data_IF_162153196199
#
_entry.id   IF_162153196199
#
_cell.length_a   1.000
_cell.length_b   1.000
_cell.length_c   1.000
_cell.angle_alpha   90.00
_cell.angle_beta   90.00
_cell.angle_gamma   90.00
#
_symmetry.space_group_name_H-M   'P 1'
#
loop_
_entity.id
_entity.type
_entity.pdbx_description
1 polymer ?
#
# COMPACT_ATOMS: atom_id res chain seq x y z
N UNK A 1 0.54 20.64 -6.18
CA UNK A 1 -0.55 20.02 -7.00
C UNK A 1 -1.71 20.72 -7.33
N UNK A 2 -2.08 21.71 -8.01
CA UNK A 2 -3.47 22.03 -8.30
C UNK A 2 -4.38 21.32 -8.42
N UNK A 3 -5.69 20.95 -7.96
CA UNK A 3 -6.34 20.19 -8.04
C UNK A 3 -7.55 20.76 -9.06
N UNK A 4 -8.12 19.73 -9.26
CA UNK A 4 -9.12 19.95 -10.43
C UNK A 4 -10.48 20.03 -9.58
N UNK A 5 -11.19 20.70 -9.97
CA UNK A 5 -12.50 21.28 -9.72
C UNK A 5 -13.96 19.76 -9.46
N UNK A 6 -13.91 18.82 -10.23
CA UNK A 6 -14.47 17.71 -10.03
C UNK A 6 -13.67 16.98 -8.43
N UNK A 7 -12.79 16.72 -8.46
CA UNK A 7 -12.51 16.17 -6.89
C UNK A 7 -12.99 17.41 -5.93
N UNK A 8 -12.97 18.27 -6.18
CA UNK A 8 -13.05 19.86 -5.28
C UNK A 8 -14.63 19.53 -4.46
N UNK A 9 -15.57 18.15 -5.14
CA UNK A 9 -17.11 18.38 -4.97
C UNK A 9 -17.33 17.21 -4.41
N UNK A 10 -15.95 16.28 -4.48
CA UNK A 10 -16.10 14.44 -4.10
C UNK A 10 -15.58 14.49 -2.80
N UNK A 11 -14.77 15.81 -2.17
CA UNK A 11 -14.54 16.01 -0.78
C UNK A 11 -15.44 15.90 0.34
N UNK A 12 -16.86 15.82 0.11
CA UNK A 12 -17.58 15.98 0.76
C UNK A 12 -18.65 14.46 1.30
N UNK A 13 -17.82 13.44 1.59
CA UNK A 13 -18.00 12.39 2.31
C UNK A 13 -17.54 12.52 3.84
N UNK A 14 -18.96 12.77 4.60
CA UNK A 14 -18.62 13.31 6.08
C UNK A 14 -17.90 12.10 6.92
N UNK A 15 -17.44 11.15 6.34
CA UNK A 15 -16.72 10.17 7.04
C UNK A 15 -15.16 10.77 6.97
N UNK A 16 -14.87 10.89 5.37
CA UNK A 16 -13.63 11.84 5.37
C UNK A 16 -13.38 13.28 5.75
N UNK A 17 -14.85 13.69 6.24
CA UNK A 17 -14.34 15.07 6.72
C UNK A 17 -14.20 14.60 8.39
N UNK A 18 -14.98 13.75 8.67
CA UNK A 18 -14.64 13.27 10.42
C UNK A 18 -12.66 13.10 10.69
N UNK A 19 -12.31 12.33 9.50
CA UNK A 19 -10.86 11.56 10.17
C UNK A 19 -9.96 12.81 9.64
N UNK A 20 -10.31 13.64 8.79
CA UNK A 20 -9.09 14.32 8.49
C UNK A 20 -9.11 15.70 9.18
N UNK A 21 -10.44 16.01 9.49
CA UNK A 21 -10.44 16.88 10.57
C UNK A 21 -9.73 16.76 11.95
N UNK A 22 -9.85 15.47 12.60
CA UNK A 22 -9.52 14.76 13.20
C UNK A 22 -7.76 14.75 13.50
N UNK A 23 -7.62 14.48 11.88
CA UNK A 23 -6.00 14.43 12.04
C UNK A 23 -5.21 15.97 11.72
N UNK A 24 -6.24 16.86 11.76
CA UNK A 24 -5.57 18.40 11.44
C UNK A 24 -5.81 18.45 13.13
N UNK A 25 -6.49 17.90 13.37
CA UNK A 25 -6.63 18.34 15.10
C UNK A 25 -5.08 18.57 15.96
N UNK A 26 -4.34 18.05 15.46
CA UNK A 26 -2.50 18.28 15.88
C UNK A 26 -1.87 19.02 15.48
N UNK A 27 -2.44 19.86 15.03
CA UNK A 27 -1.71 21.17 14.28
C UNK A 27 -1.71 22.27 15.28
N UNK A 28 -0.17 22.22 16.49
CA UNK A 28 -0.01 23.00 17.07
C UNK A 28 1.24 23.61 16.01
N UNK A 29 0.37 25.15 15.74
CA UNK A 29 2.20 25.36 14.76
C UNK A 29 3.42 26.11 15.62
N UNK A 30 4.39 25.27 15.72
CA UNK A 30 5.67 25.95 16.56
C UNK A 30 5.95 27.65 16.37
N UNK A 31 5.70 28.28 17.11
CA UNK A 31 5.64 29.91 17.19
C UNK A 31 7.00 30.29 16.93
N UNK A 32 7.74 30.02 15.54
CA UNK A 32 9.07 31.18 15.63
C UNK A 32 8.69 32.28 15.45
N UNK A 33 9.25 33.50 16.23
CA UNK A 33 8.88 34.74 16.33
C UNK A 33 8.79 35.89 15.10
N UNK A 34 7.72 35.73 15.23
CA UNK A 34 7.57 37.33 14.37
C UNK A 34 6.84 38.69 14.78
N UNK A 35 7.06 39.54 15.47
CA UNK A 35 6.68 40.62 15.93
C UNK A 35 6.07 41.84 14.75
N UNK A 36 4.60 42.01 14.96
CA UNK A 36 3.94 43.22 14.25
C UNK A 36 3.12 42.29 13.53
N UNK A 37 1.66 42.60 13.24
CA UNK A 37 1.01 43.98 13.56
C UNK A 37 0.11 43.28 14.19
N UNK A 38 -0.86 44.24 14.84
CA UNK A 38 -2.34 44.54 15.90
C UNK A 38 -3.56 44.91 14.89
N UNK A 39 -4.59 44.47 16.00
CA UNK A 39 -6.12 44.68 16.01
C UNK A 39 -7.10 44.58 15.12
N UNK A 40 -8.00 43.30 15.52
CA UNK A 40 -9.48 43.59 15.16
C UNK A 40 -9.81 44.17 13.67
N UNK A 41 -11.07 43.13 13.53
CA UNK A 41 -12.45 44.20 13.53
C UNK A 41 -13.53 42.93 12.96
N UNK A 42 -14.63 42.57 13.26
CA UNK A 42 -15.35 41.82 13.04
C UNK A 42 -16.23 42.34 11.59
N UNK A 43 -16.91 42.14 10.50
CA UNK A 43 -17.79 42.52 9.57
C UNK A 43 -18.43 41.35 8.95
N UNK A 44 -19.19 40.98 8.77
CA UNK A 44 -20.45 40.58 8.38
C UNK A 44 -21.06 41.20 6.94
N UNK A 45 -20.78 40.54 5.64
CA UNK A 45 -22.32 40.88 4.78
C UNK A 45 -21.93 39.90 3.29
N UNK A 46 -23.17 40.35 2.85
CA UNK A 46 -23.62 39.38 1.58
C UNK A 46 -23.10 39.30 -0.01
N UNK A 47 -22.70 38.39 -0.66
CA UNK A 47 -22.06 38.57 -2.29
C UNK A 47 -22.78 39.36 -3.38
N UNK A 48 -22.04 39.99 -4.43
CA UNK A 48 -22.63 40.28 -5.24
C UNK A 48 -21.26 40.88 -5.94
N UNK A 49 -21.40 41.44 -7.62
CA UNK A 49 -20.57 41.70 -8.44
C UNK A 49 -19.36 40.20 -8.81
N UNK A 50 -19.47 39.63 -9.96
CA UNK A 50 -19.61 39.99 -11.38
C UNK A 50 -18.33 40.98 -12.05
N UNK A 51 -17.48 40.42 -12.52
CA UNK A 51 -16.36 41.15 -13.44
C UNK A 51 -16.25 39.94 -14.60
N UNK A 52 -15.58 41.24 -16.03
CA UNK A 52 -15.52 40.53 -17.12
C UNK A 52 -14.28 39.74 -17.57
N UNK A 53 -14.39 39.04 -18.60
CA UNK A 53 -12.72 38.76 -18.90
C UNK A 53 -12.85 39.73 -20.31
N UNK A 54 -11.09 40.51 -19.98
CA UNK A 54 -10.78 41.05 -21.47
C UNK A 54 -10.23 40.18 -22.62
N UNK A 55 -10.18 40.30 -23.80
CA UNK A 55 -9.59 40.07 -24.97
C UNK A 55 -8.09 39.84 -25.22
N UNK A 56 -6.98 39.77 -25.67
CA UNK A 56 -7.28 38.88 -27.36
C UNK A 56 -5.91 38.62 -27.60
N UNK A 57 -6.43 37.59 -28.62
CA UNK A 57 -5.64 37.24 -30.03
C UNK A 57 -5.97 36.57 -30.58
N UNK A 58 -5.71 36.67 -31.75
CA UNK A 58 -6.82 36.07 -33.29
C UNK A 58 -6.70 34.69 -33.41
N UNK A 59 -7.15 33.86 -34.10
CA UNK A 59 -7.57 33.82 -34.71
C UNK A 59 -7.11 33.37 -36.68
N UNK A 60 -6.82 32.62 -37.16
CA UNK A 60 -8.21 32.28 -38.44
C UNK A 60 -8.66 30.91 -38.32
N UNK A 61 -9.74 30.54 -38.73
CA UNK A 61 -10.64 29.09 -38.80
C UNK A 61 -11.31 29.02 -40.28
N UNK A 62 -11.70 27.93 -40.53
CA UNK A 62 -12.23 27.56 -41.30
C UNK A 62 -12.47 26.06 -41.20
N UNK A 63 -13.75 24.85 -41.09
CA UNK A 63 -15.01 25.39 -41.28
C UNK A 63 -16.05 23.89 -41.57
N UNK A 64 -16.88 23.75 -40.76
CA UNK A 64 -17.72 22.40 -41.08
C UNK A 64 -18.72 22.33 -42.07
N UNK A 65 -18.56 21.38 -42.47
CA UNK A 65 -19.81 20.53 -43.31
C UNK A 65 -19.22 18.87 -43.82
N UNK A 66 -20.38 17.99 -43.67
CA UNK A 66 -20.23 17.04 -43.85
C UNK A 66 -20.48 16.54 -45.36
N UNK A 67 -20.18 14.61 -46.09
CA UNK A 67 -20.87 14.16 -46.94
C UNK A 67 -20.85 13.10 -47.00
N UNK A 68 -21.97 12.08 -47.20
CA UNK A 68 -22.26 10.83 -46.70
C UNK A 68 -22.43 9.99 -48.39
N UNK A 69 -21.94 9.20 -48.80
CA UNK A 69 -22.64 7.62 -49.55
C UNK A 69 -22.98 8.25 -51.38
N UNK A 70 -22.29 7.71 -51.72
CA UNK A 70 -23.19 6.06 -52.54
C UNK A 70 -21.68 5.39 -53.38
N UNK A 71 -21.80 4.61 -53.36
CA UNK A 71 -22.02 3.30 -54.24
C UNK A 71 -21.32 3.00 -55.27
N UNK A 72 -20.83 1.72 -56.23
CA UNK A 72 -21.49 0.71 -56.11
C UNK A 72 -20.68 -0.31 -56.30
N UNK A 73 -20.84 -2.07 -55.93
CA UNK A 73 -21.04 -3.23 -56.22
C UNK A 73 -20.18 -4.04 -57.24
N UNK A 74 -19.74 -5.04 -57.80
CA UNK A 74 -20.08 -6.36 -57.32
C UNK A 74 -18.80 -7.02 -56.70
N UNK A 75 -18.59 -8.13 -56.37
CA UNK A 75 -19.60 -9.61 -56.01
C UNK A 75 -18.68 -10.27 -54.97
N UNK A 76 -18.90 -11.38 -54.55
CA UNK A 76 -20.05 -12.24 -54.32
C UNK A 76 -19.96 -13.82 -53.72
N UNK A 77 -20.45 -14.08 -52.97
CA UNK A 77 -20.46 -15.99 -52.63
C UNK A 77 -19.21 -16.29 -52.34
N UNK A 78 -18.58 -17.18 -51.08
CA UNK A 78 -19.79 -18.08 -50.43
C UNK A 78 -19.56 -18.53 -48.81
N UNK A 79 -20.13 -19.36 -48.09
CA UNK A 79 -19.89 -19.75 -47.05
C UNK A 79 -20.07 -21.41 -47.02
N UNK A 80 -19.20 -21.58 -45.42
CA UNK A 80 -19.17 -22.69 -44.56
C UNK A 80 -18.38 -23.04 -43.53
N UNK A 81 -19.19 -23.70 -42.43
CA UNK A 81 -18.89 -24.20 -41.47
C UNK A 81 -18.79 -25.92 -41.29
N UNK A 82 -17.78 -26.26 -39.99
CA UNK A 82 -17.99 -27.44 -39.58
C UNK A 82 -16.35 -28.51 -39.72
N UNK A 83 -15.61 -28.84 -38.58
CA UNK A 83 -16.22 -29.66 -37.57
C UNK A 83 -16.41 -31.57 -38.20
N UNK A 84 -16.06 -32.06 -37.14
CA UNK A 84 -15.67 -34.11 -38.20
C UNK A 84 -13.92 -33.81 -37.56
N UNK A 85 -13.69 -35.31 -37.26
CA UNK A 85 -14.25 -36.29 -36.49
C UNK A 85 -13.16 -37.05 -36.03
N UNK A 86 -13.44 -38.41 -35.18
CA UNK A 86 -12.31 -38.54 -34.88
C UNK A 86 -12.31 -40.07 -35.55
N UNK A 87 -10.60 -41.19 -35.10
CA UNK A 87 -10.21 -42.63 -34.99
C UNK A 87 -9.33 -43.35 -34.43
N UNK A 88 -8.77 -43.70 -33.66
CA UNK A 88 -8.38 -44.99 -33.11
C UNK A 88 -7.11 -45.53 -33.82
N UNK A 89 -6.43 -46.28 -32.70
CA UNK A 89 -5.62 -47.18 -33.01
C UNK A 89 -4.52 -47.45 -34.23
N UNK A 90 -3.56 -47.43 -34.30
CA UNK A 90 -2.99 -49.06 -33.33
C UNK A 90 -1.29 -48.93 -33.03
N UNK A 91 -0.72 -50.19 -32.69
CA UNK A 91 0.34 -50.83 -31.65
C UNK A 91 1.44 -50.89 -33.24
N UNK A 92 2.72 -50.99 -32.52
CA UNK A 92 4.05 -52.09 -32.62
C UNK A 92 4.96 -51.88 -32.17
N UNK A 93 5.31 -52.91 -31.82
CA UNK A 93 6.84 -53.67 -30.95
C UNK A 93 8.16 -53.02 -31.37
N UNK A 94 8.79 -53.20 -29.91
CA UNK A 94 10.25 -53.87 -30.30
C UNK A 94 11.03 -53.69 -28.84
N UNK A 95 11.56 -54.99 -28.49
CA UNK A 95 11.97 -55.23 -27.39
C UNK A 95 13.62 -55.85 -27.39
N UNK A 96 14.49 -54.77 -26.59
CA UNK A 96 15.67 -55.46 -26.75
C UNK A 96 16.24 -54.32 -25.19
N UNK A 97 16.87 -54.64 -24.32
CA UNK A 97 17.28 -56.05 -23.83
C UNK A 97 18.35 -55.66 -22.42
N UNK A 98 18.91 -56.41 -21.20
CA UNK A 98 19.33 -56.38 -20.13
C UNK A 98 21.37 -56.52 -20.77
N UNK A 99 22.20 -55.44 -19.91
CA UNK A 99 22.80 -55.35 -19.49
C UNK A 99 23.19 -54.47 -18.29
N UNK A 100 23.78 -55.43 -17.43
CA UNK A 100 24.42 -54.24 -16.36
C UNK A 100 26.07 -54.15 -16.20
N UNK A 101 26.50 -53.22 -15.45
CA UNK A 101 28.05 -53.24 -15.75
C UNK A 101 27.71 -52.10 -14.38
N UNK A 102 28.92 -52.00 -13.59
CA UNK A 102 29.03 -50.98 -12.66
C UNK A 102 30.26 -49.86 -12.38
N UNK A 103 30.27 -48.92 -12.27
CA UNK A 103 31.53 -47.78 -12.21
C UNK A 103 31.03 -47.26 -11.15
N UNK A 104 31.96 -46.61 -10.05
CA UNK A 104 32.03 -45.99 -8.82
C UNK A 104 31.72 -45.25 -8.47
N UNK A 105 31.23 -44.54 -7.46
CA UNK A 105 30.83 -43.24 -6.60
C UNK A 105 32.48 -42.22 -6.67
N UNK A 106 32.06 -41.42 -7.06
CA UNK A 106 33.15 -40.18 -6.81
C UNK A 106 32.17 -38.92 -6.22
N UNK A 107 32.51 -38.54 -4.80
CA UNK A 107 31.87 -37.88 -4.48
C UNK A 107 32.72 -36.42 -4.43
N UNK A 108 31.48 -35.82 -5.85
CA UNK A 108 32.35 -34.26 -5.88
C UNK A 108 31.90 -33.99 -4.70
N UNK A 109 32.83 -33.16 -4.21
CA UNK A 109 32.54 -31.98 -2.95
C UNK A 109 32.65 -30.85 -3.57
N UNK A 110 31.66 -30.24 -3.35
CA UNK A 110 31.59 -28.82 -3.25
C UNK A 110 32.23 -28.16 -2.90
N UNK A 111 33.61 -27.67 -2.66
CA UNK A 111 34.47 -27.04 -1.92
C UNK A 111 34.40 -25.62 -2.52
N UNK A 112 33.66 -24.37 -1.07
CA UNK A 112 33.07 -23.55 -1.15
C UNK A 112 33.81 -22.08 -1.73
N UNK A 113 33.40 -22.50 -2.89
CA UNK A 113 33.82 -20.85 -3.83
C UNK A 113 33.46 -19.51 -3.00
N UNK A 114 33.25 -18.95 -2.45
CA UNK A 114 33.00 -17.79 -2.09
C UNK A 114 32.30 -16.53 -3.06
N UNK A 115 31.15 -16.88 -3.82
CA UNK A 115 30.67 -16.68 -5.10
C UNK A 115 30.81 -15.16 -4.51
N UNK A 116 31.54 -13.96 -5.34
CA UNK A 116 31.78 -12.45 -4.54
C UNK A 116 30.25 -11.82 -5.70
N UNK A 117 29.55 -11.16 -4.95
CA UNK A 117 28.08 -10.81 -4.87
C UNK A 117 28.58 -9.69 -5.65
N UNK A 118 28.10 -9.79 -7.16
CA UNK A 118 28.01 -8.29 -7.87
C UNK A 118 27.34 -7.19 -7.21
N UNK A 119 27.73 -6.22 -7.37
CA UNK A 119 27.04 -4.98 -6.51
C UNK A 119 27.46 -3.34 -7.15
N UNK A 120 27.12 -2.80 -6.31
CA UNK A 120 27.55 -1.30 -6.14
C UNK A 120 28.43 -1.07 -5.50
N UNK A 121 29.70 -1.57 -5.50
CA UNK A 121 31.12 -1.22 -4.49
C UNK A 121 31.28 0.18 -3.84
N UNK A 122 32.16 0.24 -3.15
CA UNK A 122 32.15 1.75 -2.27
C UNK A 122 32.42 2.64 -3.26
N UNK A 123 32.13 4.35 -3.10
CA UNK A 123 32.71 5.23 -3.81
C UNK A 123 33.95 6.01 -3.91
N UNK A 124 34.31 6.12 -4.86
CA UNK A 124 35.95 6.49 -4.82
C UNK A 124 36.19 8.28 -4.40
N UNK A 125 37.18 8.54 -4.27
CA UNK A 125 37.71 9.71 -4.22
C UNK A 125 37.51 11.03 -5.38
N UNK A 126 36.21 11.72 -5.24
CA UNK A 126 35.77 12.24 -6.42
C UNK A 126 34.92 12.40 -6.73
N UNK A 127 34.16 11.05 -6.42
CA UNK A 127 32.51 10.56 -6.84
C UNK A 127 31.66 11.28 -5.93
N UNK A 128 30.67 11.45 -6.09
CA UNK A 128 29.73 12.03 -4.77
C UNK A 128 29.57 10.91 -3.40
N UNK A 129 29.12 11.53 -2.48
CA UNK A 129 28.56 10.09 -1.36
C UNK A 129 27.60 9.85 -1.54
N UNK A 130 27.41 8.31 -1.46
CA UNK A 130 26.14 7.56 -1.92
C UNK A 130 25.10 7.60 -0.92
N UNK A 131 23.88 8.27 -0.51
CA UNK A 131 22.69 7.78 -0.11
C UNK A 131 22.24 6.30 -0.79
N UNK A 132 21.46 6.08 0.38
CA UNK A 132 20.71 4.29 0.23
C UNK A 132 19.69 4.21 0.61
N UNK A 133 18.71 4.31 0.15
CA UNK A 133 17.47 4.43 1.08
C UNK A 133 15.96 3.17 0.63
N UNK A 134 15.93 2.51 2.18
CA UNK A 134 15.11 1.20 2.02
C UNK A 134 13.85 1.53 1.65
N UNK A 135 13.28 1.61 0.78
CA UNK A 135 11.43 1.55 1.14
C UNK A 135 11.09 2.98 0.18
N UNK A 136 10.13 2.50 -0.50
CA UNK A 136 9.19 3.53 -1.10
C UNK A 136 7.97 3.98 -0.42
N UNK A 137 8.13 3.98 1.04
CA UNK A 137 6.89 4.47 2.01
C UNK A 137 6.77 5.46 2.16
N UNK A 138 5.85 6.51 3.00
CA UNK A 138 5.78 8.14 3.35
C UNK A 138 7.12 8.53 3.55
N UNK A 139 7.86 7.65 4.60
CA UNK A 139 9.12 8.59 4.96
C UNK A 139 10.73 8.74 3.88
N UNK A 140 10.50 7.41 3.11
CA UNK A 140 11.65 7.22 2.22
C UNK A 140 11.60 8.15 1.21
N UNK A 141 10.09 7.98 0.83
CA UNK A 141 9.66 8.83 -0.60
C UNK A 141 9.63 10.91 -0.17
N UNK A 142 9.80 10.96 1.44
CA UNK A 142 9.83 12.24 1.38
C UNK A 142 11.37 12.93 1.58
N UNK A 143 12.24 12.04 2.23
CA UNK A 143 13.54 12.43 2.21
C UNK A 143 14.03 12.24 0.75
N UNK A 144 13.50 11.03 0.11
CA UNK A 144 14.30 11.15 -1.14
C UNK A 144 13.74 12.37 -2.45
N UNK A 145 12.80 12.76 -1.66
CA UNK A 145 12.36 14.19 -2.19
C UNK A 145 13.16 15.48 -1.94
N UNK A 146 13.64 15.53 -1.00
CA UNK A 146 14.54 16.96 -0.75
C UNK A 146 16.01 16.46 -0.54
N UNK A 147 16.52 15.11 -1.02
CA UNK A 147 17.93 15.03 -1.11
C UNK A 147 18.38 16.06 -2.35
N UNK A 148 19.59 16.60 -2.46
CA UNK A 148 20.31 17.25 -3.33
C UNK A 148 21.19 16.50 -3.95
N UNK A 149 20.57 16.23 -5.32
CA UNK A 149 21.61 14.97 -6.04
C UNK A 149 22.66 15.68 -6.90
N UNK A 150 23.01 17.11 -6.68
CA UNK A 150 24.06 17.47 -6.75
C UNK A 150 25.27 16.88 -5.91
N UNK A 151 24.74 17.46 -4.24
CA UNK A 151 25.90 16.62 -3.80
C UNK A 151 25.78 15.36 -3.27
N UNK A 152 24.70 14.71 -3.75
CA UNK A 152 24.85 12.70 -3.10
C UNK A 152 24.13 12.36 -4.68
N UNK A 153 24.87 10.88 -4.90
CA UNK A 153 24.16 9.97 -5.71
C UNK A 153 22.98 9.21 -4.76
N UNK A 154 22.06 8.86 -5.34
CA UNK A 154 20.88 8.09 -4.79
C UNK A 154 20.54 6.89 -5.17
N UNK A 155 20.30 5.89 -4.27
CA UNK A 155 20.01 4.22 -4.59
C UNK A 155 18.83 3.88 -3.92
N UNK A 156 17.60 4.13 -4.41
CA UNK A 156 16.64 3.34 -3.84
C UNK A 156 16.33 1.53 -4.16
N UNK A 157 16.53 1.72 -2.67
CA UNK A 157 15.84 -0.05 -2.79
C UNK A 157 14.72 -0.37 -2.22
N UNK A 158 13.75 -1.14 -2.89
CA UNK A 158 12.36 -1.46 -2.68
C UNK A 158 11.49 -2.59 -3.20
N UNK A 159 10.91 -3.71 -3.22
CA UNK A 159 10.17 -4.52 -3.49
C UNK A 159 8.58 -3.54 -4.41
N UNK A 160 8.88 -2.64 -4.27
CA UNK A 160 7.66 -1.83 -4.92
C UNK A 160 8.10 -0.29 -5.59
N UNK A 161 7.85 0.03 -6.54
CA UNK A 161 8.07 0.92 -7.35
C UNK A 161 7.76 2.11 -7.22
N UNK A 162 6.80 1.95 -6.35
CA UNK A 162 5.97 3.70 -6.25
C UNK A 162 5.59 4.01 -4.87
N UNK A 163 5.23 5.01 -4.58
CA UNK A 163 4.90 5.52 -3.23
C UNK A 163 3.22 5.36 -3.38
N UNK A 164 2.49 4.58 -2.09
CA UNK A 164 1.02 4.62 -1.80
C UNK A 164 0.73 5.55 -0.56
N UNK A 165 -0.48 5.98 -1.07
CA UNK A 165 -1.04 7.21 -0.60
C UNK A 165 -2.10 6.85 0.11
N UNK A 166 -1.61 5.92 1.38
CA UNK A 166 -2.61 5.19 2.17
C UNK A 166 -3.77 5.75 2.73
N UNK A 167 -3.68 7.08 3.17
CA UNK A 167 -5.20 7.97 3.60
C UNK A 167 -5.96 8.28 2.48
N UNK A 168 -5.97 6.93 1.04
CA UNK A 168 -6.97 7.33 0.08
C UNK A 168 -7.69 5.85 -0.28
N UNK A 169 -6.73 4.96 0.20
CA UNK A 169 -6.67 3.29 -0.05
C UNK A 169 -8.14 2.78 0.11
N UNK A 170 -8.75 2.88 0.95
CA UNK A 170 -10.00 2.41 1.43
C UNK A 170 -10.57 3.20 0.27
N UNK A 171 -10.49 4.48 -0.24
CA UNK A 171 -12.33 4.42 -1.46
C UNK A 171 -11.67 4.06 -2.81
N UNK A 172 -10.45 3.15 -3.17
CA UNK A 172 -10.19 2.86 -4.25
C UNK A 172 -10.73 1.26 -4.48
N UNK A 173 -10.98 0.59 -3.22
CA UNK A 173 -11.39 -1.20 -2.83
C UNK A 173 -12.82 -1.07 -3.51
N UNK A 174 -13.61 0.20 -3.06
CA UNK A 174 -15.38 -0.18 -3.50
C UNK A 174 -15.29 0.69 -5.02
N UNK A 175 -14.47 1.46 -5.22
CA UNK A 175 -14.50 2.42 -6.98
C UNK A 175 -14.42 3.50 -6.74
N UNK A 176 -14.90 4.51 -5.17
CA UNK A 176 -14.65 5.86 -5.33
C UNK A 176 -13.77 6.30 -5.81
N UNK A 177 -12.48 5.92 -5.76
CA UNK A 177 -11.25 6.18 -6.05
C UNK A 177 -10.80 5.16 -7.05
N UNK A 178 -9.63 5.62 -8.44
CA UNK A 178 -8.94 4.83 -9.32
C UNK A 178 -7.35 4.02 -8.56
N UNK A 179 -7.13 3.34 -8.88
CA UNK A 179 -5.91 2.56 -8.06
C UNK A 179 -4.47 3.98 -8.31
N UNK A 180 -4.56 3.96 -9.41
CA UNK A 180 -3.10 4.96 -10.27
C UNK A 180 -3.55 6.36 -9.50
N UNK A 181 -4.56 6.45 -8.28
CA UNK A 181 -5.15 8.30 -8.08
C UNK A 181 -4.29 7.69 -7.01
N UNK A 182 -3.93 6.74 -6.38
CA UNK A 182 -3.18 6.90 -4.53
C UNK A 182 -1.97 6.04 -5.14
N UNK A 183 -1.03 6.01 -6.32
CA UNK A 183 -0.07 5.55 -6.33
C UNK A 183 0.71 6.51 -7.11
N UNK A 184 1.72 6.85 -6.75
CA UNK A 184 2.97 8.05 -7.57
C UNK A 184 4.28 7.02 -7.59
N UNK A 185 4.86 6.70 -9.04
CA UNK A 185 6.23 6.12 -9.29
C UNK A 185 7.34 7.13 -8.22
N UNK A 186 8.06 5.88 -7.80
CA UNK A 186 9.51 6.80 -7.44
C UNK A 186 10.43 7.51 -8.16
N UNK A 187 10.42 7.23 -9.53
CA UNK A 187 11.28 7.49 -10.52
C UNK A 187 10.65 9.19 -10.95
N UNK A 188 9.23 9.68 -10.26
CA UNK A 188 9.10 10.80 -10.58
C UNK A 188 8.50 11.69 -9.27
N UNK A 189 9.15 11.01 -8.24
CA UNK A 189 9.28 11.90 -6.97
C UNK A 189 10.73 12.04 -6.86
N UNK A 190 11.60 11.34 -6.91
CA UNK A 190 12.83 11.62 -7.22
C UNK A 190 13.43 10.91 -8.83
N UNK A 191 13.90 12.37 -10.04
CA UNK A 191 13.98 12.28 -11.37
C UNK A 191 15.23 11.30 -11.07
N UNK A 192 16.25 11.78 -10.15
CA UNK A 192 17.77 11.15 -10.51
C UNK A 192 18.04 9.40 -11.13
N UNK A 193 16.85 9.19 -10.35
CA UNK A 193 16.72 7.43 -10.28
C UNK A 193 16.66 6.67 -11.50
N UNK A 194 16.41 7.90 -12.51
CA UNK A 194 16.24 7.22 -14.03
C UNK A 194 16.63 8.04 -14.48
N UNK A 195 17.47 9.54 -14.33
CA UNK A 195 18.22 10.26 -15.53
C UNK A 195 19.76 10.65 -14.90
N UNK A 196 19.80 10.32 -13.44
CA UNK A 196 21.43 10.62 -13.26
C UNK A 196 22.08 9.40 -13.00
N UNK A 197 23.64 9.80 -13.50
CA UNK A 197 24.39 8.57 -13.40
C UNK A 197 24.64 8.25 -11.57
N UNK A 198 24.98 7.45 -11.82
CA UNK A 198 25.28 6.26 -10.18
C UNK A 198 24.14 6.41 -9.35
N UNK A 199 22.90 6.91 -9.72
CA UNK A 199 21.47 6.83 -9.11
C UNK A 199 20.78 5.93 -9.51
N UNK A 200 20.45 5.40 -9.04
CA UNK A 200 19.41 4.12 -9.19
C UNK A 200 17.94 3.42 -8.43
N UNK A 201 16.71 3.49 -9.16
CA UNK A 201 16.02 2.23 -8.02
C UNK A 201 16.21 0.54 -8.74
N UNK A 202 16.01 0.32 -7.70
CA UNK A 202 16.53 -1.87 -7.48
C UNK A 202 15.10 -2.02 -6.97
N UNK A 203 14.70 -2.89 -7.77
CA UNK A 203 13.42 -3.43 -7.68
C UNK A 203 13.78 -5.13 -6.56
N UNK A 204 14.25 -4.54 -5.42
CA UNK A 204 14.60 -5.63 -4.23
C UNK A 204 14.33 -5.81 -3.17
N UNK A 205 14.43 -6.61 -2.18
CA UNK A 205 14.17 -6.28 -0.94
C UNK A 205 15.31 -6.36 -0.01
N UNK A 206 15.56 -5.88 0.38
CA UNK A 206 17.42 -6.00 1.83
C UNK A 206 16.80 -7.63 2.34
N UNK A 207 17.57 -7.84 2.17
CA UNK A 207 18.03 -9.86 3.58
C UNK A 207 18.44 -9.03 4.91
N UNK A 208 19.63 -7.82 4.97
CA UNK A 208 20.86 -7.83 5.79
C UNK A 208 21.64 -6.67 5.62
N UNK A 209 22.45 -6.30 6.67
CA UNK A 209 23.08 -5.01 6.58
C UNK A 209 24.43 -5.12 7.31
N UNK A 210 25.54 -5.13 6.53
CA UNK A 210 26.69 -5.26 7.15
C UNK A 210 27.15 -3.64 7.43
N UNK A 211 27.06 -3.37 8.85
CA UNK A 211 27.56 -2.41 9.23
C UNK A 211 28.93 -1.91 9.42
N UNK A 212 29.75 -2.69 9.39
CA UNK A 212 31.56 -2.97 9.45
C UNK A 212 32.27 -2.36 8.00
N UNK A 213 31.65 -3.67 7.15
CA UNK A 213 31.80 -2.55 5.61
C UNK A 213 30.83 -1.84 4.96
N UNK A 214 30.17 -1.40 5.50
CA UNK A 214 29.52 -0.09 4.89
C UNK A 214 28.45 -1.08 3.51
N UNK A 215 28.27 -2.15 3.88
CA UNK A 215 27.42 -3.04 2.91
C UNK A 215 25.88 -3.03 3.22
N UNK A 216 24.93 -3.58 1.83
CA UNK A 216 24.00 -4.12 2.65
C UNK A 216 23.39 -5.16 1.29
N UNK A 217 22.83 -6.04 1.81
CA UNK A 217 22.55 -7.01 0.89
C UNK A 217 21.29 -7.53 0.32
N UNK A 218 21.23 -7.45 -0.67
CA UNK A 218 19.37 -7.90 -1.47
C UNK A 218 19.40 -8.44 -2.57
N UNK A 219 17.96 -9.33 -2.44
CA UNK A 219 17.47 -9.79 -3.36
C UNK A 219 16.49 -9.98 -4.33
N UNK A 220 16.51 -9.41 -5.38
CA UNK A 220 15.69 -9.52 -6.54
C UNK A 220 13.83 -10.02 -6.24
N UNK A 221 12.45 -9.25 -6.16
CA UNK A 221 11.95 -9.52 -6.90
C UNK A 221 11.72 -10.07 -7.71
N UNK A 222 10.87 -11.67 -7.49
CA UNK A 222 10.89 -12.91 -8.88
C UNK A 222 9.18 -12.46 -9.00
N UNK A 223 8.86 -13.07 -10.38
CA UNK A 223 7.42 -12.88 -10.79
C UNK A 223 6.81 -14.19 -10.33
N UNK A 224 5.38 -13.53 -9.90
CA UNK A 224 4.47 -14.81 -9.58
C UNK A 224 4.30 -15.62 -10.27
N UNK A 225 4.60 -16.67 -10.67
CA UNK A 225 3.89 -18.01 -11.56
C UNK A 225 4.96 -18.65 -12.30
N UNK A 226 6.24 -17.90 -12.45
CA UNK A 226 7.47 -18.56 -13.26
C UNK A 226 8.15 -19.23 -12.18
N UNK A 227 8.29 -20.85 -13.17
CA UNK A 227 9.32 -21.99 -12.24
C UNK A 227 10.61 -21.46 -12.57
N UNK A 228 11.00 -20.91 -13.25
CA UNK A 228 12.30 -20.39 -13.78
C UNK A 228 12.69 -18.59 -12.97
N UNK A 229 12.36 -18.84 -11.85
CA UNK A 229 12.76 -17.33 -10.57
C UNK A 229 13.88 -17.54 -10.20
N UNK A 230 14.78 -17.06 -11.35
CA UNK A 230 16.15 -16.65 -10.67
C UNK A 230 15.91 -15.21 -9.96
N UNK A 231 15.76 -15.18 -8.69
CA UNK A 231 16.07 -14.23 -7.65
C UNK A 231 17.60 -14.38 -7.42
N UNK A 232 18.37 -13.17 -8.13
CA UNK A 232 19.66 -12.70 -7.27
C UNK A 232 19.84 -12.25 -6.47
N UNK A 233 20.93 -12.56 -5.76
CA UNK A 233 21.50 -12.02 -4.72
C UNK A 233 22.46 -10.76 -5.38
N UNK A 234 22.45 -9.77 -4.43
CA UNK A 234 23.55 -8.45 -4.65
C UNK A 234 24.08 -7.82 -3.92
N UNK A 235 25.13 -6.68 -3.52
CA UNK A 235 25.36 -5.65 -2.82
C UNK A 235 25.47 -4.99 -3.04
N UNK A 236 24.86 -3.69 -2.04
CA UNK A 236 25.18 -2.36 -2.50
C UNK A 236 25.81 -1.53 -1.42
N UNK A 237 27.55 -1.10 -0.99
CA UNK A 237 27.82 -0.04 -0.52
C UNK A 237 27.10 1.45 -0.32
N UNK A 238 27.37 1.92 0.93
CA UNK A 238 26.30 3.14 1.57
C UNK A 238 27.63 4.11 2.08
N UNK A 239 27.57 4.99 1.51
CA UNK A 239 28.00 6.49 2.15
C UNK A 239 27.36 6.72 3.86
N UNK A 240 25.94 6.91 3.22
CA UNK A 240 24.93 6.90 4.29
C UNK A 240 23.67 6.15 3.99
N UNK A 241 23.24 5.41 5.28
CA UNK A 241 21.56 4.34 5.29
C UNK A 241 20.72 4.80 5.80
N UNK A 242 19.91 5.10 4.72
CA UNK A 242 18.16 5.37 5.86
C UNK A 242 17.38 4.52 5.68
N UNK A 243 16.55 3.70 6.39
CA UNK A 243 15.71 2.61 6.62
C UNK A 243 14.80 3.42 6.90
N UNK A 244 13.97 3.25 5.60
CA UNK A 244 12.36 3.46 5.72
C UNK A 244 11.34 2.79 5.66
N UNK A 245 11.42 1.19 5.68
CA UNK A 245 10.90 0.18 5.08
C UNK A 245 9.61 0.14 5.73
N UNK A 246 8.98 0.84 6.71
CA UNK A 246 7.65 0.93 7.52
C UNK A 246 7.46 -0.67 8.62
N UNK A 247 6.27 -0.27 9.31
CA UNK A 247 5.21 -1.75 9.60
C UNK A 247 4.95 -2.79 8.84
N UNK A 248 4.70 -4.16 9.12
CA UNK A 248 3.63 -5.14 8.65
C UNK A 248 2.72 -4.91 9.41
N UNK A 249 1.88 -6.12 9.18
CA UNK A 249 -0.02 -5.88 9.83
C UNK A 249 0.29 -7.05 10.54
N UNK A 250 0.36 -6.78 12.03
CA UNK A 250 0.04 -7.94 12.77
C UNK A 250 -1.24 -9.17 12.91
N UNK A 251 -0.38 -10.09 12.99
CA UNK A 251 -1.87 -11.40 13.00
C UNK A 251 -2.25 -11.54 14.20
N UNK A 252 -0.77 -11.33 15.11
CA UNK A 252 -1.02 -11.32 16.79
C UNK A 252 -0.69 -12.90 17.07
N UNK A 253 -0.40 -13.83 15.79
CA UNK A 253 -0.24 -15.17 16.07
C UNK A 253 -1.75 -16.08 15.68
N UNK A 254 -2.93 -15.07 15.52
CA UNK A 254 -4.20 -15.97 15.37
C UNK A 254 -4.08 -16.56 14.48
N UNK A 255 -4.44 -18.02 13.72
CA UNK A 255 -4.47 -18.66 13.14
C UNK A 255 -5.41 -18.25 11.69
N UNK A 256 -5.32 -18.95 10.48
CA UNK A 256 -5.85 -18.27 9.35
C UNK A 256 -6.21 -17.29 8.79
N UNK A 257 -5.51 -16.25 10.08
CA UNK A 257 -5.37 -14.64 9.30
C UNK A 257 -4.89 -14.70 7.98
N UNK A 258 -3.51 -15.43 7.84
CA UNK A 258 -2.58 -14.94 6.41
C UNK A 258 -3.66 -15.94 5.08
N UNK A 259 -4.02 -16.60 5.89
CA UNK A 259 -5.03 -17.56 4.71
C UNK A 259 -6.68 -17.36 4.25
N UNK A 260 -7.21 -16.21 4.91
CA UNK A 260 -8.43 -16.52 4.83
C UNK A 260 -8.89 -14.55 4.60
N UNK A 261 -8.29 -13.52 5.37
CA UNK A 261 -8.08 -12.30 5.48
C UNK A 261 -7.54 -11.89 4.95
N UNK A 262 -7.93 -10.38 3.58
CA UNK A 262 -6.97 -9.48 3.14
C UNK A 262 -6.56 -8.30 4.19
N UNK A 263 -5.49 -8.08 4.03
CA UNK A 263 -4.99 -6.70 4.98
C UNK A 263 -4.99 -5.52 4.19
N UNK A 264 -5.37 -4.43 4.61
CA UNK A 264 -5.35 -3.07 3.84
C UNK A 264 -4.35 -2.07 3.93
N UNK A 265 -2.97 -2.33 3.07
CA UNK A 265 -2.20 -1.51 3.70
C UNK A 265 -1.28 -1.19 1.75
N UNK A 266 -2.02 -2.33 0.46
CA UNK A 266 -1.45 -1.91 -0.58
C UNK A 266 -2.56 -1.87 -1.97
N UNK A 267 -1.81 -1.75 -2.74
CA UNK A 267 -3.13 -1.11 -4.16
C UNK A 267 -3.22 -2.89 -4.54
N UNK A 268 -2.34 -3.99 -4.60
CA UNK A 268 -2.78 -4.67 -4.76
C UNK A 268 -4.12 -5.61 -3.82
N UNK A 269 -3.38 -5.22 -2.85
CA UNK A 269 -4.64 -5.76 -1.45
C UNK A 269 -5.97 -4.97 -2.08
N UNK A 270 -5.87 -3.40 -2.23
CA UNK A 270 -7.12 -2.87 -2.89
C UNK A 270 -7.68 -3.65 -3.97
N UNK A 271 -6.97 -3.54 -4.93
CA UNK A 271 -7.47 -4.75 -6.35
C UNK A 271 -8.47 -5.97 -5.65
N UNK A 272 -7.41 -6.57 -4.82
CA UNK A 272 -7.89 -8.30 -4.73
C UNK A 272 -9.65 -7.89 -3.87
N UNK A 273 -9.34 -7.20 -2.67
CA UNK A 273 -11.03 -6.53 -1.79
C UNK A 273 -11.95 -6.19 -3.10
N UNK A 274 -11.63 -5.39 -3.59
CA UNK A 274 -12.80 -4.74 -4.90
C UNK A 274 -13.19 -6.38 -5.89
N UNK A 275 -12.26 -6.67 -6.11
CA UNK A 275 -12.52 -8.18 -6.87
C UNK A 275 -13.72 -9.04 -5.74
N UNK A 276 -12.72 -9.22 -4.99
CA UNK A 276 -13.22 -10.19 -3.78
C UNK A 276 -14.94 -10.02 -4.01
N UNK A 277 -15.44 -8.54 -3.44
CA UNK A 277 -16.35 -7.72 -2.97
C UNK A 277 -17.58 -7.75 -4.56
N UNK A 278 -17.38 -7.49 -5.40
CA UNK A 278 -17.98 -7.77 -6.95
C UNK A 278 -17.80 -9.07 -7.30
N UNK A 279 -16.90 -10.28 -6.93
CA UNK A 279 -17.27 -11.45 -7.26
C UNK A 279 -18.19 -12.03 -6.53
N UNK A 280 -18.49 -11.86 -5.22
CA UNK A 280 -18.99 -12.36 -3.86
C UNK A 280 -20.66 -11.81 -4.46
N UNK A 281 -20.84 -10.52 -4.85
CA UNK A 281 -22.40 -9.98 -5.33
C UNK A 281 -22.46 -10.87 -6.56
N UNK A 282 -21.62 -11.31 -7.66
CA UNK A 282 -22.17 -12.04 -8.90
C UNK A 282 -22.43 -13.28 -8.47
N UNK A 283 -21.78 -14.27 -7.81
CA UNK A 283 -21.60 -15.52 -7.13
C UNK A 283 -23.23 -15.45 -6.32
N UNK A 284 -23.97 -14.86 -5.28
CA UNK A 284 -24.85 -14.46 -4.61
C UNK A 284 -26.49 -14.85 -5.79
N UNK A 285 -26.07 -14.22 -6.69
CA UNK A 285 -27.66 -14.31 -7.72
C UNK A 285 -27.39 -15.78 -8.41
N UNK A 286 -26.38 -16.31 -8.33
CA UNK A 286 -26.43 -17.76 -9.14
C UNK A 286 -27.66 -18.74 -8.57
N UNK A 287 -28.58 -19.26 -9.59
CA UNK A 287 -29.47 -19.94 -9.31
C UNK A 287 -28.81 -21.44 -8.38
N UNK A 288 -29.58 -21.72 -7.30
CA UNK A 288 -29.24 -22.89 -6.34
C UNK A 288 -28.21 -22.18 -5.09
N UNK A 289 -27.66 -21.05 -5.00
CA UNK A 289 -27.54 -20.56 -3.66
C UNK A 289 -28.62 -20.22 -2.84
N UNK A 290 -28.29 -21.06 -1.57
CA UNK A 290 -29.62 -20.83 -0.54
C UNK A 290 -29.25 -19.75 0.53
N UNK A 291 -30.42 -18.56 0.74
CA UNK A 291 -30.46 -17.50 1.86
C UNK A 291 -29.26 -17.51 2.79
N UNK A 292 -29.20 -18.23 3.05
CA UNK A 292 -27.40 -18.61 4.43
C UNK A 292 -26.48 -18.32 3.31
N UNK A 293 -26.56 -19.55 2.26
CA UNK A 293 -24.80 -18.84 1.14
C UNK A 293 -25.27 -17.41 0.72
N UNK A 294 -25.90 -16.62 0.66
CA UNK A 294 -26.34 -15.36 -0.09
C UNK A 294 -25.57 -14.15 0.98
N UNK A 295 -26.72 -14.67 2.20
CA UNK A 295 -26.24 -13.65 3.75
C UNK A 295 -25.20 -14.21 3.93
N UNK A 296 -24.19 -15.09 3.71
CA UNK A 296 -22.69 -15.39 4.41
C UNK A 296 -21.64 -14.64 3.17
N UNK A 297 -22.15 -14.94 2.14
CA UNK A 297 -21.37 -14.44 0.82
C UNK A 297 -20.90 -12.92 0.31
N UNK A 298 -22.11 -12.17 1.20
CA UNK A 298 -22.24 -10.82 1.07
C UNK A 298 -22.22 -10.14 2.25
N UNK A 299 -21.81 -10.73 3.91
CA UNK A 299 -21.11 -10.38 4.88
C UNK A 299 -20.01 -10.14 4.41
N UNK A 300 -19.56 -8.84 4.72
CA UNK A 300 -18.04 -7.89 4.50
C UNK A 300 -17.86 -8.07 5.91
N UNK A 301 -17.06 -8.59 6.72
CA UNK A 301 -16.39 -8.22 8.06
C UNK A 301 -14.86 -7.60 7.88
N UNK A 302 -15.13 -6.16 8.78
CA UNK A 302 -13.73 -5.95 8.86
C UNK A 302 -13.43 -5.72 10.18
N UNK A 303 -11.83 -6.00 10.49
CA UNK A 303 -11.09 -6.26 11.91
C UNK A 303 -10.53 -5.10 11.81
N UNK A 304 -10.72 -4.34 13.13
CA UNK A 304 -9.61 -3.15 13.72
C UNK A 304 -10.52 -2.15 13.60
N UNK A 305 -10.96 -1.44 14.71
CA UNK A 305 -11.65 0.12 14.70
C UNK A 305 -10.78 1.05 14.34
N UNK A 306 -9.52 0.79 13.56
CA UNK A 306 -9.06 2.04 13.72
C UNK A 306 -8.88 2.86 12.48
N UNK A 307 -8.47 3.87 12.81
CA UNK A 307 -8.95 4.71 11.24
C UNK A 307 -9.29 4.11 9.57
N UNK A 308 -8.61 3.39 9.50
CA UNK A 308 -8.32 2.37 7.83
C UNK A 308 -9.65 1.30 8.17
N UNK A 309 -9.50 0.97 9.14
CA UNK A 309 -11.26 0.28 9.53
C UNK A 309 -12.36 0.51 8.90
N UNK A 310 -12.69 1.75 10.24
CA UNK A 310 -13.80 3.01 10.06
C UNK A 310 -14.18 3.21 8.84
N UNK A 311 -12.63 4.23 8.16
CA UNK A 311 -12.90 4.80 6.98
C UNK A 311 -13.15 3.30 5.78
N UNK A 312 -12.68 2.52 5.65
CA UNK A 312 -13.61 1.41 4.72
C UNK A 312 -14.68 0.52 4.68
N UNK A 313 -15.30 0.76 6.45
CA UNK A 313 -16.41 0.19 6.79
C UNK A 313 -17.29 1.45 6.36
N UNK A 314 -17.11 3.06 6.17
CA UNK A 314 -17.96 3.91 5.83
C UNK A 314 -17.72 4.02 4.45
N UNK A 315 -16.69 3.85 3.60
CA UNK A 315 -17.18 3.70 2.02
C UNK A 315 -17.71 2.02 1.75
N UNK A 316 -17.46 1.37 2.04
CA UNK A 316 -18.33 -0.25 1.80
C UNK A 316 -20.02 0.46 1.80
N UNK A 317 -20.42 1.04 3.14
CA UNK A 317 -21.82 1.23 3.59
C UNK A 317 -21.94 2.18 2.35
N UNK A 318 -21.51 3.22 2.02
CA UNK A 318 -21.90 3.95 1.46
C UNK A 318 -22.00 3.22 -0.29
N UNK A 319 -20.83 2.38 -0.94
CA UNK A 319 -21.25 1.70 -2.11
C UNK A 319 -22.36 1.02 -1.79
N UNK A 320 -22.41 0.17 -0.86
CA UNK A 320 -23.80 -0.78 -0.64
C UNK A 320 -25.33 0.34 -0.47
N UNK A 321 -25.38 1.34 -0.54
CA UNK A 321 -26.65 1.95 -0.41
C UNK A 321 -26.99 2.81 -1.92
N UNK A 322 -25.74 3.05 -2.37
CA UNK A 322 -26.24 3.35 -4.18
C UNK A 322 -25.89 2.27 -5.19
N UNK A 323 -24.52 2.15 -5.20
CA UNK A 323 -23.89 1.14 -5.78
C UNK A 323 -25.06 -0.52 -6.16
N UNK A 324 -25.16 -0.66 -5.20
CA UNK A 324 -25.57 -2.06 -5.21
C UNK A 324 -26.92 -1.89 -4.89
N UNK A 325 -27.78 -1.11 -4.05
CA UNK A 325 -29.01 -0.64 -4.43
C UNK A 325 -29.36 -0.51 -5.62
N UNK A 326 -28.54 0.36 -6.96
CA UNK A 326 -28.75 1.09 -8.41
C UNK A 326 -28.80 -0.59 -9.24
N UNK A 327 -27.49 -1.31 -9.06
CA UNK A 327 -27.27 -2.55 -9.83
C UNK A 327 -27.31 -3.66 -9.23
N UNK A 328 -27.43 -4.07 -8.03
CA UNK A 328 -27.65 -5.91 -7.50
C UNK A 328 -29.07 -5.70 -7.08
N UNK A 329 -30.27 -5.21 -7.73
CA UNK A 329 -31.60 -5.10 -7.14
C UNK A 329 -32.04 -6.82 -6.43
N UNK A 330 -31.74 -7.88 -7.01
CA UNK A 330 -32.00 -8.90 -6.53
C UNK A 330 -30.97 -9.86 -5.13
N UNK A 331 -30.10 -8.72 -4.09
CA UNK A 331 -29.21 -9.20 -3.69
C UNK A 331 -29.00 -8.09 -2.52
N UNK A 332 -29.30 -7.08 -2.83
CA UNK A 332 -29.47 -5.54 -2.32
C UNK A 332 -29.32 -5.90 -0.90
N UNK A 333 -30.75 -6.56 -0.33
CA UNK A 333 -31.12 -6.74 1.05
C UNK A 333 -30.13 -7.75 1.85
N UNK A 334 -29.18 -8.05 1.45
CA UNK A 334 -28.44 -9.18 2.08
C UNK A 334 -26.71 -8.99 2.29
N UNK A 335 -26.25 -7.79 1.78
CA UNK A 335 -25.40 -7.08 2.08
C UNK A 335 -24.93 -6.48 3.05
N UNK A 336 -24.36 -6.87 3.87
CA UNK A 336 -24.13 -5.78 4.89
C UNK A 336 -22.58 -5.85 5.69
N UNK A 337 -22.31 -4.97 6.32
CA UNK A 337 -21.05 -4.64 6.82
C UNK A 337 -21.26 -4.77 8.61
N UNK A 338 -20.02 -5.61 9.32
CA UNK A 338 -19.74 -5.69 10.27
C UNK A 338 -17.99 -5.57 11.01
N UNK A 339 -17.98 -4.30 11.73
CA UNK A 339 -16.96 -3.71 12.04
C UNK A 339 -16.38 -4.41 13.66
N UNK A 340 -15.54 -4.91 13.59
CA UNK A 340 -14.98 -5.91 14.69
C UNK A 340 -13.90 -4.96 15.66
N UNK A 341 -13.96 -4.54 17.07
CA UNK A 341 -12.70 -4.13 17.33
C UNK A 341 -12.85 -4.95 18.96
N UNK A 342 -11.79 -5.57 19.29
CA UNK A 342 -11.24 -5.50 21.15
C UNK A 342 -11.98 -4.54 22.08
N UNK A 343 -11.78 -3.58 21.65
CA UNK A 343 -12.03 -1.99 22.70
C UNK A 343 -12.91 -0.81 22.36
N UNK A 344 -12.77 0.26 21.96
CA UNK A 344 -13.32 0.88 21.45
C UNK A 344 -12.83 1.72 20.13
N UNK A 345 -13.80 1.64 18.68
CA UNK A 345 -13.14 2.30 18.03
C UNK A 345 -13.15 3.82 17.99
N UNK A 346 -11.59 4.03 17.19
CA UNK A 346 -10.68 5.21 17.01
C UNK A 346 -10.29 5.57 18.47
N UNK A 347 -9.82 4.74 18.98
CA UNK A 347 -9.10 4.98 20.66
C UNK A 347 -8.57 5.94 20.47
N UNK A 348 -7.75 6.64 19.79
CA UNK A 348 -6.84 7.81 19.99
C UNK A 348 -7.02 8.66 19.90
N UNK A 349 -8.54 9.01 19.63
CA UNK A 349 -9.07 10.43 19.19
C UNK A 349 -10.55 10.84 20.91
N UNK A 350 -10.70 12.03 21.19
CA UNK A 350 -11.68 12.09 21.95
C UNK A 350 -12.81 11.65 21.64
N UNK A 351 -13.54 11.45 23.49
CA UNK A 351 -14.62 11.05 23.61
C UNK A 351 -16.06 10.96 22.59
N UNK A 352 -16.45 12.39 22.57
CA UNK A 352 -17.27 13.46 21.56
C UNK A 352 -17.05 12.80 20.28
N UNK A 353 -15.97 12.59 19.37
CA UNK A 353 -15.51 12.47 18.13
C UNK A 353 -16.06 10.35 17.76
N UNK A 354 -15.47 9.51 18.57
CA UNK A 354 -15.71 8.49 19.19
C UNK A 354 -16.97 8.24 19.28
N UNK A 355 -18.19 8.86 19.64
CA UNK A 355 -19.76 8.61 20.02
C UNK A 355 -20.13 9.16 18.50
N UNK A 356 -19.33 10.33 17.83
CA UNK A 356 -19.87 10.74 16.59
C UNK A 356 -19.53 9.76 15.91
N UNK A 357 -18.39 9.14 15.28
CA UNK A 357 -18.45 8.14 14.56
C UNK A 357 -19.35 6.96 14.46
N UNK A 358 -19.30 6.09 16.30
CA UNK A 358 -20.43 5.45 16.60
C UNK A 358 -21.51 5.78 16.01
N UNK A 359 -22.21 6.84 16.19
CA UNK A 359 -23.01 6.93 15.59
C UNK A 359 -23.37 7.31 14.24
N UNK A 360 -22.83 7.62 13.56
CA UNK A 360 -22.94 7.88 12.01
C UNK A 360 -22.54 6.71 11.31
N UNK A 361 -21.80 5.47 11.39
CA UNK A 361 -21.64 4.20 11.59
C UNK A 361 -22.89 3.46 11.74
N UNK A 362 -23.56 3.43 12.75
CA UNK A 362 -24.86 2.45 12.89
C UNK A 362 -26.02 3.04 11.89
N UNK A 363 -26.04 4.49 11.62
CA UNK A 363 -26.86 5.45 11.53
C UNK A 363 -26.39 4.66 9.97
N UNK A 364 -25.41 4.82 9.43
CA UNK A 364 -24.96 4.55 8.13
C UNK A 364 -25.48 1.98 7.71
N UNK A 365 -25.69 1.91 9.06
CA UNK A 365 -26.02 0.49 8.67
C UNK A 365 -24.88 -0.46 8.95
N UNK A 366 -24.00 0.13 8.94
CA UNK A 366 -22.16 -0.90 10.01
C UNK A 366 -23.07 -1.19 11.31
N UNK A 367 -23.09 -2.81 11.61
CA UNK A 367 -22.89 -2.99 12.72
C UNK A 367 -21.67 -3.39 13.22
N UNK A 368 -21.84 -2.40 14.60
CA UNK A 368 -20.53 -2.52 15.52
C UNK A 368 -20.86 -3.41 16.55
N UNK A 369 -19.44 -4.13 16.51
CA UNK A 369 -19.50 -5.82 17.30
C UNK A 369 -18.18 -5.93 18.03
N UNK A 370 -18.26 -5.57 20.05
CA UNK A 370 -17.13 -6.02 20.24
C UNK A 370 -16.85 -7.19 20.53
N UNK A 371 -15.44 -7.49 20.60
CA UNK A 371 -14.89 -9.00 20.70
C UNK A 371 -13.38 -9.23 20.13
N UNK A 372 -12.91 -10.18 20.67
CA UNK A 372 -11.14 -10.18 20.00
C UNK A 372 -11.67 -11.56 19.30
N UNK A 373 -10.97 -11.23 18.04
CA UNK A 373 -10.89 -12.59 16.97
C UNK A 373 -9.69 -13.61 17.79
N UNK A 374 -10.02 -14.93 18.06
CA UNK A 374 -9.91 -16.15 18.10
C UNK A 374 -9.16 -16.82 17.27
N UNK A 375 -10.07 -17.41 16.14
CA UNK A 375 -9.63 -17.96 15.26
C UNK A 375 -10.46 -17.32 13.58
N UNK A 376 -9.54 -17.74 12.85
CA UNK A 376 -9.93 -17.76 11.33
C UNK A 376 -10.23 -18.56 10.42
N UNK A 377 -11.01 -19.10 9.96
CA UNK A 377 -11.91 -19.96 9.20
C UNK A 377 -12.31 -19.58 7.61
N UNK A 378 -12.22 -20.02 6.61
CA UNK A 378 -12.04 -20.32 5.07
C UNK A 378 -13.79 -19.45 4.66
N UNK A 379 -15.16 -19.46 5.69
CA UNK A 379 -16.01 -18.96 5.62
C UNK A 379 -16.72 -18.65 6.76
N UNK A 380 -15.51 -18.32 8.21
CA UNK A 380 -16.55 -18.14 9.29
C UNK A 380 -15.10 -17.51 10.43
N UNK A 381 -15.39 -16.19 11.15
CA UNK A 381 -14.19 -16.19 12.06
C UNK A 381 -14.66 -16.61 14.00
N UNK A 382 -14.06 -16.60 14.37
CA UNK A 382 -14.32 -17.47 15.77
C UNK A 382 -14.05 -16.27 16.44
N UNK A 383 -14.68 -15.70 17.91
CA UNK A 383 -14.60 -14.52 18.73
C UNK A 383 -13.87 -15.25 19.45
N UNK A 384 -13.41 -14.55 20.91
CA UNK A 384 -12.83 -14.69 22.12
C UNK A 384 -13.83 -15.85 22.98
N UNK A 385 -15.20 -15.38 22.83
CA UNK A 385 -16.65 -15.57 23.94
C UNK A 385 -17.34 -16.55 23.35
N UNK A 386 -16.56 -17.34 21.79
CA UNK A 386 -17.42 -18.63 21.04
C UNK A 386 -18.05 -17.86 20.32
N UNK A 387 -18.21 -16.74 19.89
CA UNK A 387 -19.42 -16.30 19.19
C UNK A 387 -18.48 -15.99 17.40
N UNK A 388 -19.71 -16.83 16.80
CA UNK A 388 -19.13 -17.36 15.37
C UNK A 388 -20.11 -16.27 14.24
N UNK A 389 -19.04 -15.77 13.71
CA UNK A 389 -19.63 -14.73 12.27
C UNK A 389 -19.10 -15.47 11.03
N UNK A 390 -19.97 -15.90 10.37
CA UNK A 390 -19.88 -15.82 9.19
C UNK A 390 -19.25 -15.08 8.17
N UNK A 391 -18.85 -15.39 6.71
CA UNK A 391 -18.16 -14.13 6.24
C UNK A 391 -18.31 -14.22 4.58
N UNK A 392 -18.21 -13.79 3.60
CA UNK A 392 -17.61 -13.85 2.40
C UNK A 392 -16.94 -12.69 2.04
N UNK A 393 -16.57 -11.60 2.58
CA UNK A 393 -15.34 -10.82 2.67
C UNK A 393 -14.60 -10.59 4.27
N UNK A 394 -13.25 -10.40 4.29
CA UNK A 394 -13.12 -10.50 5.33
C UNK A 394 -11.76 -9.69 5.14
N UNK A 395 -11.53 -8.39 6.05
CA UNK A 395 -10.22 -7.39 5.53
C UNK A 395 -9.98 -7.32 7.17
N UNK A 396 -8.73 -7.13 7.19
CA UNK A 396 -7.58 -7.46 8.39
C UNK A 396 -7.20 -5.87 8.49
N UNK A 397 -7.66 -4.77 9.36
CA UNK A 397 -7.03 -3.68 9.35
C UNK A 397 -6.55 -3.59 10.87
N UNK A 398 -6.35 -4.49 11.59
CA UNK A 398 -5.82 -3.98 12.97
C UNK A 398 -4.36 -3.93 12.92
N UNK A 399 -3.19 -3.30 14.23
CA UNK A 399 -2.45 -4.23 14.28
C UNK A 399 -1.33 -3.89 13.25
N UNK A 400 -0.29 -3.18 14.00
CA UNK A 400 1.18 -2.98 12.86
C UNK A 400 2.37 -2.78 14.10
N UNK A 401 3.77 -3.62 12.78
CA UNK A 401 4.53 -3.93 13.95
C UNK A 401 5.80 -3.79 12.95
N UNK A 402 7.32 -4.81 13.22
CA UNK A 402 8.04 -4.54 12.72
C UNK A 402 8.23 -5.96 12.31
N UNK A 403 8.73 -6.08 10.80
CA UNK A 403 8.75 -6.63 9.90
C UNK A 403 9.37 -8.04 10.83
N UNK A 404 9.89 -8.63 10.01
CA UNK A 404 11.02 -10.08 9.87
C UNK A 404 12.28 -9.55 9.99
N UNK A 405 12.21 -8.82 8.43
CA UNK A 405 13.89 -7.56 8.41
C UNK A 405 14.16 -7.37 9.56
N UNK A 406 13.29 -6.09 9.89
CA UNK A 406 13.57 -4.98 10.91
C UNK A 406 13.52 -5.89 12.34
N UNK A 407 13.27 -7.24 12.80
CA UNK A 407 13.43 -7.74 13.69
C UNK A 407 14.63 -8.71 13.51
N UNK A 408 14.97 -9.65 12.21
CA UNK A 408 16.36 -9.63 12.10
C UNK A 408 17.83 -9.37 12.47
N UNK A 409 17.15 -7.86 11.82
CA UNK A 409 18.62 -6.98 12.16
C UNK A 409 19.24 -6.91 13.19
N UNK A 410 20.33 -6.29 13.29
CA UNK A 410 21.63 -6.39 14.53
C UNK A 410 21.34 -5.54 15.34
N UNK A 411 21.02 -4.65 14.82
CA UNK A 411 20.67 -2.78 14.83
C UNK A 411 19.65 -2.85 16.30
N UNK A 412 19.94 -2.03 17.59
CA UNK A 412 19.62 -1.41 19.09
C UNK A 412 17.96 -1.76 18.23
N UNK A 413 16.94 -1.43 19.17
CA UNK A 413 15.75 -1.50 19.47
C UNK A 413 15.28 -1.01 20.21
N UNK A 414 13.96 -0.15 20.04
CA UNK A 414 12.96 0.33 20.43
C UNK A 414 12.10 -0.76 21.39
N UNK A 415 10.68 0.05 22.36
CA UNK A 415 10.22 -0.57 23.43
C UNK A 415 9.00 -0.91 22.14
N UNK A 416 8.77 -2.22 22.21
CA UNK A 416 7.89 -2.57 20.73
C UNK A 416 8.68 -3.00 19.46
N UNK A 417 10.29 -3.18 19.50
CA UNK A 417 10.99 -4.25 19.03
C UNK A 417 11.75 -3.63 17.28
N UNK A 418 11.18 -2.18 17.12
CA UNK A 418 11.37 -1.56 15.84
C UNK A 418 12.93 -0.84 16.22
N UNK A 419 13.34 -0.52 14.72
CA UNK A 419 15.05 0.11 15.31
C UNK A 419 15.07 0.90 16.55
N UNK A 420 16.12 0.87 17.40
CA UNK A 420 16.24 2.53 18.35
C UNK A 420 16.81 3.12 17.82
N UNK A 421 16.40 4.49 17.71
CA UNK A 421 17.16 5.67 17.57
C UNK A 421 17.59 6.81 18.30
N UNK A 422 18.33 7.83 18.28
CA UNK A 422 18.60 8.55 18.89
C UNK A 422 17.59 10.11 19.13
N UNK A 423 17.67 11.27 18.79
CA UNK A 423 17.41 12.46 18.67
C UNK A 423 17.29 12.93 17.48
N UNK A 424 18.55 12.48 16.68
CA UNK A 424 18.38 12.68 15.88
C UNK A 424 18.12 11.64 14.46
N UNK A 425 17.40 10.91 14.84
CA UNK A 425 17.09 9.52 14.06
C UNK A 425 18.32 8.77 13.68
N UNK A 426 19.62 9.09 14.03
CA UNK A 426 20.70 7.73 13.69
C UNK A 426 20.09 7.01 14.39
N UNK A 427 20.59 5.49 14.30
CA UNK A 427 21.27 4.31 15.12
C UNK A 427 22.50 4.74 15.70
N UNK A 428 22.43 4.19 17.14
CA UNK A 428 23.83 5.12 18.14
C UNK A 428 24.18 3.94 18.15
N UNK A 429 24.51 2.49 17.11
CA UNK A 429 25.46 1.79 16.54
C UNK A 429 26.23 1.66 15.36
N UNK A 430 25.85 2.50 14.41
CA UNK A 430 26.41 2.92 13.36
C UNK A 430 26.07 4.36 13.36
N UNK A 431 27.34 5.00 12.77
CA UNK A 431 26.66 6.48 12.82
C UNK A 431 26.58 6.66 11.32
N UNK A 432 26.73 6.52 10.43
CA UNK A 432 25.96 6.35 9.09
C UNK A 432 24.40 5.90 8.89
N UNK A 433 24.13 4.83 9.41
CA UNK A 433 22.61 4.26 9.78
C UNK A 433 21.67 4.93 10.19
N UNK A 434 20.49 5.74 9.78
CA UNK A 434 19.39 6.31 10.04
C UNK A 434 18.13 5.31 9.78
N UNK A 435 17.17 5.50 10.72
CA UNK A 435 16.21 5.14 10.83
C UNK A 435 14.71 5.81 11.08
N UNK A 436 13.42 5.34 9.92
CA UNK A 436 12.52 6.49 9.87
C UNK A 436 11.05 6.11 9.39
N UNK A 437 10.05 6.54 10.36
CA UNK A 437 8.65 5.82 10.12
C UNK A 437 8.61 4.71 10.99
N UNK A 438 7.15 3.99 10.60
CA UNK A 438 7.09 3.03 11.43
C UNK A 438 7.66 1.64 11.56
N UNK A 439 9.08 1.96 11.15
CA UNK A 439 9.87 0.64 11.12
C UNK A 439 11.10 1.45 12.32
N UNK A 440 11.00 2.56 12.98
CA UNK A 440 12.05 3.28 14.48
C UNK A 440 10.92 3.64 15.59
N UNK A 441 11.52 3.73 16.25
CA UNK A 441 11.14 4.63 17.69
C UNK A 441 12.36 5.07 18.65
N UNK A 442 12.42 5.85 19.50
CA UNK A 442 13.46 6.45 19.90
C UNK A 442 14.04 5.32 21.28
N UNK A 443 14.75 4.98 22.01
CA UNK A 443 15.84 4.30 22.80
C UNK A 443 14.98 5.59 23.88
N UNK A 444 14.51 4.46 25.37
CA UNK A 444 14.59 4.77 26.49
C UNK A 444 15.08 5.40 27.04
N UNK A 445 16.51 5.64 26.53
CA UNK A 445 17.68 6.98 26.97
C UNK A 445 17.78 8.25 26.34
N UNK A 446 16.71 8.02 25.37
CA UNK A 446 16.11 9.56 25.02
C UNK A 446 14.99 10.33 25.99
N UNK A 447 14.60 9.49 27.23
CA UNK A 447 13.28 10.02 27.51
C UNK A 447 12.06 10.46 26.61
N UNK A 448 12.59 9.79 25.44
CA UNK A 448 11.16 10.06 24.40
C UNK A 448 10.02 9.72 24.39
N UNK A 449 8.87 9.55 24.32
CA UNK A 449 7.47 8.25 23.86
C UNK A 449 7.68 7.85 22.60
N UNK A 450 7.78 6.20 22.39
CA UNK A 450 7.66 6.11 21.15
C UNK A 450 6.30 6.47 20.56
N UNK A 451 6.77 7.04 19.05
CA UNK A 451 5.53 7.81 18.39
C UNK A 451 4.63 6.44 17.64
N UNK A 452 3.49 7.20 17.60
CA UNK A 452 2.62 6.18 16.65
C UNK A 452 3.15 5.99 15.15
N UNK A 453 2.87 4.76 14.83
CA UNK A 453 2.85 4.77 13.14
C UNK A 453 2.08 5.06 12.23
N UNK A 454 2.26 6.24 11.79
CA UNK A 454 1.31 7.34 11.24
C UNK A 454 2.38 7.66 10.18
N UNK A 455 1.25 8.09 8.70
CA UNK A 455 2.18 9.07 7.94
C UNK A 455 2.59 10.29 8.05
N UNK A 456 1.98 11.33 8.74
CA UNK A 456 2.63 12.37 9.82
C UNK A 456 3.73 11.98 10.61
N UNK A 457 3.90 10.71 11.53
CA UNK A 457 4.91 11.22 11.98
C UNK A 457 5.99 11.12 10.98
N UNK A 458 6.10 9.83 10.00
CA UNK A 458 7.26 9.85 9.15
C UNK A 458 7.48 10.55 8.26
N UNK A 459 6.63 11.67 7.99
CA UNK A 459 6.94 12.89 7.33
C UNK A 459 7.47 14.24 8.05
N UNK A 460 7.50 14.07 9.42
CA UNK A 460 8.21 15.08 10.48
C UNK A 460 9.46 14.58 10.53
N UNK A 461 9.72 13.13 11.04
CA UNK A 461 10.91 12.70 11.43
C UNK A 461 12.17 13.17 10.01
N UNK A 462 11.13 12.57 9.06
CA UNK A 462 11.59 12.67 7.29
C UNK A 462 12.46 14.12 7.20
N UNK A 463 11.24 15.24 7.55
CA UNK A 463 11.58 16.88 7.63
C UNK A 463 12.59 17.30 8.56
N UNK A 464 12.78 16.59 9.73
CA UNK A 464 13.75 16.47 10.53
C UNK A 464 15.34 16.29 10.19
N UNK A 465 15.69 15.19 9.53
CA UNK A 465 16.29 14.75 9.24
C UNK A 465 16.77 15.06 7.68
N UNK A 466 16.30 15.81 6.85
CA UNK A 466 16.26 16.15 6.00
C UNK A 466 17.23 17.60 6.10
N UNK A 467 16.99 18.40 7.58
CA UNK A 467 17.23 19.50 7.94
C UNK A 467 18.31 19.78 8.99
N UNK A 468 19.07 18.22 9.64
CA UNK A 468 19.93 18.19 10.50
C UNK A 468 21.08 16.98 9.84
N UNK A 469 21.00 16.74 8.91
CA UNK A 469 22.28 15.62 8.21
C UNK A 469 22.27 16.20 7.03
N UNK A 470 21.75 17.50 6.06
CA UNK A 470 21.94 17.70 4.80
C UNK A 470 22.25 19.04 4.78
N UNK A 471 22.64 19.73 6.37
CA UNK A 471 23.17 21.32 6.17
C UNK A 471 24.72 20.87 7.58
#
# INVERSE_FOLDING_TARGET
>A
MAWLPSVRRQWQSTVFVIVKQAANGFIQPLNVSSSLLDSTRIGTCSPSLIFHPCKSYNETGVGLQAFLNRRTLTTGSESRRAQGDQSNLSSQNATVGETKDGAESKSVKEDGEVKCLAGLGPTKPGEKARIVVLGTGWAGCRVMKSLDTKLYDVVCISPRNHMVFTPLLASTCVGTLEFRSVAEPVSRIQPALSRSPNSYFLLAQCLDIDTDNHEIYCETVGENGSKANHKWKFKVAYDKLIIASGAEALTFGIHGVKDHAIFLREVHHAQEIRQKLLTNLMLSDIPGITEEGKKRLLHCVVVGGGPTGVEFSGELSDFIKRDVHERYYHVKDYIHVTLIEANEILSSFDVGLRQYAIRHLTKSGVQLVRGVVKDVQSQKIILNDGTEVPYGLLVWSTGVGPSPFISSLKLPKSPGGRIGVDDWLRVPSAEDIYAIGDCSGFLESTNRTVLPALAQVGLTESDIHSFTTLT
#
